data_IF_111695587986
#
_entry.id   IF_111695587986
#
_cell.length_a   1.000
_cell.length_b   1.000
_cell.length_c   1.000
_cell.angle_alpha   90.00
_cell.angle_beta   90.00
_cell.angle_gamma   90.00
#
_symmetry.space_group_name_H-M   'P 1'
#
loop_
_entity.id
_entity.type
_entity.pdbx_description
1 polymer ?
#
# COMPACT_ATOMS: atom_id res chain seq x y z
N UNK A 1 -33.10 70.20 44.66
CA UNK A 1 -32.35 69.68 44.48
C UNK A 1 -32.57 68.15 44.09
N UNK A 2 -32.03 67.86 42.65
CA UNK A 2 -32.14 66.51 41.76
C UNK A 2 -31.62 66.30 40.87
N UNK A 3 -31.08 65.20 41.05
CA UNK A 3 -29.67 63.88 40.89
C UNK A 3 -29.16 63.76 39.34
N UNK A 4 -28.03 64.27 38.82
CA UNK A 4 -27.32 63.84 37.58
C UNK A 4 -27.26 62.58 37.70
N UNK A 5 -27.50 62.22 36.62
CA UNK A 5 -27.67 60.56 36.13
C UNK A 5 -25.91 61.01 35.31
N UNK A 6 -25.58 59.66 35.70
CA UNK A 6 -24.32 58.97 35.22
C UNK A 6 -24.68 57.95 33.95
N UNK A 7 -24.43 58.63 32.88
CA UNK A 7 -24.21 57.05 31.33
C UNK A 7 -23.11 56.61 31.80
N UNK A 8 -23.26 55.31 31.88
CA UNK A 8 -22.50 54.34 31.21
C UNK A 8 -22.44 54.32 30.17
N UNK A 9 -20.81 54.20 29.44
CA UNK A 9 -20.42 53.68 28.32
C UNK A 9 -20.46 52.11 28.78
N UNK A 10 -21.01 50.92 27.78
CA UNK A 10 -20.44 49.72 27.99
C UNK A 10 -19.22 49.55 26.58
N UNK A 11 -17.95 49.02 27.12
CA UNK A 11 -17.40 48.74 25.85
C UNK A 11 -17.67 47.38 25.33
N UNK A 12 -18.07 46.69 23.78
CA UNK A 12 -18.10 46.04 23.17
C UNK A 12 -17.03 44.96 23.58
N UNK A 13 -16.58 44.65 23.64
CA UNK A 13 -15.33 43.00 23.23
C UNK A 13 -15.70 42.17 22.04
N UNK A 14 -15.09 43.01 20.96
CA UNK A 14 -15.20 41.78 19.99
C UNK A 14 -14.70 40.50 20.05
N UNK A 15 -15.37 39.34 20.46
CA UNK A 15 -14.81 38.02 20.38
C UNK A 15 -13.86 37.61 19.17
N UNK A 16 -12.54 37.41 19.03
CA UNK A 16 -12.18 36.77 18.25
C UNK A 16 -12.89 35.78 17.85
N UNK A 17 -13.32 34.95 16.41
CA UNK A 17 -13.42 33.56 15.95
C UNK A 17 -12.41 33.17 15.51
N UNK A 18 -11.30 32.38 16.48
CA UNK A 18 -10.25 31.69 15.89
C UNK A 18 -10.90 30.38 15.02
N UNK A 19 -10.48 29.97 14.46
CA UNK A 19 -10.41 29.00 13.16
C UNK A 19 -10.38 28.25 14.14
N UNK A 20 -11.55 26.98 13.41
CA UNK A 20 -11.64 25.54 13.31
C UNK A 20 -10.19 25.34 12.60
N UNK A 21 -8.85 24.95 13.16
CA UNK A 21 -7.95 24.20 13.30
C UNK A 21 -7.94 22.62 13.53
N UNK A 22 -8.54 22.26 12.40
CA UNK A 22 -8.66 20.38 12.42
C UNK A 22 -7.02 20.21 13.05
N UNK A 23 -7.06 19.79 14.25
CA UNK A 23 -5.85 19.57 14.69
C UNK A 23 -5.95 18.38 14.31
N UNK A 24 -4.97 17.63 13.30
CA UNK A 24 -4.08 16.06 13.08
C UNK A 24 -4.68 15.33 14.49
N UNK A 25 -6.01 14.96 14.36
CA UNK A 25 -5.81 13.56 15.50
C UNK A 25 -4.74 13.02 15.67
N UNK A 26 -3.93 13.10 17.02
CA UNK A 26 -3.04 12.41 16.85
C UNK A 26 -3.15 10.80 17.49
N UNK A 27 -2.80 10.04 16.11
CA UNK A 27 -2.95 8.79 16.14
C UNK A 27 -1.99 7.88 16.81
N UNK A 28 -2.51 7.33 18.03
CA UNK A 28 -1.46 6.84 18.97
C UNK A 28 -1.24 5.68 18.02
N UNK A 29 0.01 5.37 17.68
CA UNK A 29 1.24 3.88 16.94
C UNK A 29 1.26 3.25 17.89
N UNK A 30 0.45 3.15 18.51
CA UNK A 30 0.38 1.77 19.79
C UNK A 30 -1.11 1.39 19.92
N UNK A 31 -2.21 2.53 19.40
CA UNK A 31 -3.63 1.96 18.83
C UNK A 31 -3.18 0.91 18.01
N UNK A 32 -2.96 0.03 18.22
CA UNK A 32 -2.99 -1.57 16.64
C UNK A 32 -4.17 -1.44 17.18
N UNK A 33 -5.14 -1.64 16.14
CA UNK A 33 -6.64 -2.38 15.82
C UNK A 33 -5.99 -3.51 15.84
N UNK A 34 -6.66 -4.15 16.00
CA UNK A 34 -6.70 -5.83 16.58
C UNK A 34 -6.50 -6.43 14.71
N UNK A 35 -6.00 -7.18 14.60
CA UNK A 35 -5.74 -7.15 12.98
C UNK A 35 -7.16 -8.35 12.56
N UNK A 36 -7.66 -7.53 11.62
CA UNK A 36 -9.06 -8.15 10.85
C UNK A 36 -8.86 -9.64 10.43
N UNK A 37 -7.66 -9.67 9.84
CA UNK A 37 -7.44 -10.91 8.75
C UNK A 37 -5.81 -11.27 8.90
N UNK A 38 -5.86 -12.16 8.99
CA UNK A 38 -4.63 -12.75 8.67
C UNK A 38 -4.02 -13.89 7.37
N UNK A 39 -2.80 -13.36 7.21
CA UNK A 39 -2.28 -13.68 6.03
C UNK A 39 -1.07 -14.61 5.66
N UNK A 40 -1.37 -15.50 5.62
CA UNK A 40 0.24 -16.74 5.74
C UNK A 40 0.79 -16.66 4.24
N UNK A 41 1.87 -16.18 4.77
CA UNK A 41 2.51 -16.05 3.26
C UNK A 41 4.01 -17.36 3.21
N UNK A 42 4.29 -17.59 2.34
CA UNK A 42 5.24 -18.51 2.41
C UNK A 42 6.35 -18.48 1.35
N UNK A 43 7.73 -18.04 1.94
CA UNK A 43 8.94 -17.66 1.29
C UNK A 43 9.95 -18.69 1.09
N UNK A 44 9.84 -18.38 -0.41
CA UNK A 44 11.16 -19.92 -0.99
C UNK A 44 12.24 -19.48 -0.57
N UNK A 45 13.34 -20.54 0.03
CA UNK A 45 14.36 -20.64 0.78
C UNK A 45 15.18 -19.84 -0.27
N UNK A 46 16.45 -18.92 0.38
CA UNK A 46 17.16 -18.09 -0.35
C UNK A 46 16.58 -16.74 -0.42
N UNK A 47 15.48 -16.32 -0.21
CA UNK A 47 14.50 -15.11 -0.19
C UNK A 47 15.11 -15.09 1.56
N UNK A 48 14.67 -13.52 1.88
CA UNK A 48 14.80 -13.31 3.31
C UNK A 48 13.07 -13.51 3.69
N UNK A 49 13.26 -14.30 4.66
CA UNK A 49 11.42 -14.48 5.33
C UNK A 49 11.30 -13.06 5.85
N UNK A 50 12.18 -12.43 6.39
CA UNK A 50 12.48 -11.31 7.70
C UNK A 50 11.83 -9.98 6.60
N UNK A 51 12.52 -9.27 5.38
CA UNK A 51 12.09 -8.43 4.46
C UNK A 51 10.95 -8.93 4.15
N UNK A 52 10.44 -9.82 3.67
CA UNK A 52 9.27 -10.29 3.46
C UNK A 52 7.96 -10.15 3.91
N UNK A 53 8.72 -10.54 5.21
CA UNK A 53 7.08 -10.19 6.46
C UNK A 53 7.49 -8.54 6.56
N UNK A 54 8.41 -8.36 6.78
CA UNK A 54 8.66 -6.13 6.67
C UNK A 54 7.64 -5.30 5.74
N UNK A 55 7.52 -6.25 4.56
CA UNK A 55 7.39 -5.29 3.17
C UNK A 55 5.83 -5.87 3.35
N UNK A 56 5.25 -6.98 3.66
CA UNK A 56 3.89 -7.51 3.62
C UNK A 56 2.81 -6.67 5.04
N UNK A 57 4.18 -6.17 6.31
CA UNK A 57 3.68 -5.69 7.17
C UNK A 57 3.29 -3.83 7.27
N UNK A 58 3.98 -3.91 6.15
CA UNK A 58 3.34 -2.16 5.38
C UNK A 58 1.40 -1.89 5.54
N UNK A 59 0.52 -3.07 5.36
CA UNK A 59 -0.73 -3.30 5.50
C UNK A 59 -1.41 -3.31 6.77
N UNK A 60 -0.66 -3.27 8.05
CA UNK A 60 -1.29 -3.61 9.18
C UNK A 60 -2.21 -2.51 9.90
N UNK A 61 -2.05 -1.78 9.62
CA UNK A 61 -2.70 0.07 9.51
C UNK A 61 -4.34 -0.73 8.89
N UNK A 62 -3.89 -1.15 7.54
CA UNK A 62 -5.42 -1.60 7.22
C UNK A 62 -5.99 -3.39 7.90
N UNK A 63 -5.08 -3.27 8.64
CA UNK A 63 -6.25 -4.51 9.72
C UNK A 63 -5.69 -6.25 8.78
N UNK A 64 -4.57 -5.99 7.96
CA UNK A 64 -4.00 -7.47 7.58
C UNK A 64 -2.60 -7.39 8.57
N UNK A 65 -2.60 -8.76 9.12
CA UNK A 65 -1.89 -8.97 9.35
C UNK A 65 -0.84 -10.41 9.03
N UNK A 66 0.54 -10.64 8.51
CA UNK A 66 1.20 -11.07 7.99
C UNK A 66 1.97 -12.81 9.31
N UNK A 67 1.62 -13.68 8.44
CA UNK A 67 2.32 -15.05 9.45
C UNK A 67 3.03 -15.74 8.52
N UNK A 68 4.74 -15.30 8.58
CA UNK A 68 5.51 -16.50 7.81
C UNK A 68 4.61 -17.81 8.15
N UNK A 69 5.05 -18.67 7.32
CA UNK A 69 4.90 -20.11 7.26
C UNK A 69 5.50 -20.95 6.60
N UNK A 70 5.67 -22.10 6.85
CA UNK A 70 7.12 -23.18 6.85
C UNK A 70 6.22 -23.70 5.65
N UNK A 71 5.17 -24.15 5.47
CA UNK A 71 4.23 -25.18 4.56
C UNK A 71 3.83 -24.35 3.50
N UNK A 72 4.33 -24.97 2.79
CA UNK A 72 3.85 -23.73 1.06
C UNK A 72 2.58 -23.79 0.80
N UNK A 73 1.57 -25.49 1.12
CA UNK A 73 0.41 -25.43 0.55
C UNK A 73 -0.26 -24.85 1.74
N UNK A 74 -0.18 -24.09 3.21
CA UNK A 74 -1.22 -23.60 3.62
C UNK A 74 -0.99 -22.46 3.47
N UNK A 75 -0.06 -21.88 2.58
CA UNK A 75 -0.06 -20.26 3.05
C UNK A 75 -1.00 -19.34 1.58
N UNK A 76 -1.23 -18.28 2.23
CA UNK A 76 -2.41 -17.67 1.05
C UNK A 76 -1.33 -17.05 -0.15
N UNK A 77 -0.26 -17.05 0.32
CA UNK A 77 0.36 -16.21 -0.35
C UNK A 77 2.14 -16.64 -0.63
N UNK A 78 2.39 -17.10 -1.86
CA UNK A 78 3.42 -17.63 -2.22
C UNK A 78 4.69 -16.85 -2.46
N UNK A 79 5.70 -16.66 -2.26
CA UNK A 79 6.96 -15.88 -2.72
C UNK A 79 8.42 -16.51 -2.60
N UNK A 80 8.07 -16.50 -4.60
CA UNK A 80 9.34 -17.29 -5.31
C UNK A 80 10.37 -16.09 -6.14
N UNK A 81 11.69 -16.71 -6.37
CA UNK A 81 12.72 -16.52 -6.57
C UNK A 81 12.86 -16.84 -8.12
N UNK A 82 12.71 -16.12 -9.18
CA UNK A 82 13.06 -16.08 -10.53
C UNK A 82 14.91 -15.38 -10.43
N UNK A 83 15.59 -15.82 -11.00
CA UNK A 83 16.76 -15.93 -11.30
C UNK A 83 17.60 -15.46 -12.14
N UNK A 84 16.68 -15.32 -13.69
CA UNK A 84 16.95 -15.46 -14.82
C UNK A 84 18.11 -13.69 -14.90
N UNK A 85 18.56 -13.50 -15.51
CA UNK A 85 19.82 -12.64 -15.45
C UNK A 85 18.55 -11.17 -16.00
N UNK A 86 18.84 -9.98 -14.62
CA UNK A 86 18.06 -8.63 -15.01
C UNK A 86 18.32 -8.08 -16.54
N UNK A 87 17.33 -8.09 -17.46
CA UNK A 87 17.23 -7.27 -18.55
C UNK A 87 15.89 -6.73 -18.64
N UNK A 88 16.60 -5.56 -18.74
CA UNK A 88 15.68 -3.83 -19.23
C UNK A 88 14.68 -4.20 -20.86
N UNK A 89 13.61 -4.41 -20.52
CA UNK A 89 12.75 -4.11 -21.65
C UNK A 89 13.34 -2.47 -22.63
N UNK A 90 12.52 -2.61 -23.89
CA UNK A 90 12.37 -1.94 -25.22
C UNK A 90 12.60 -0.48 -24.86
N UNK A 91 11.31 -0.17 -23.57
CA UNK A 91 11.11 1.42 -22.93
C UNK A 91 12.40 1.60 -21.58
N UNK A 92 13.54 0.96 -21.64
CA UNK A 92 14.19 0.89 -20.65
C UNK A 92 14.26 0.26 -19.38
N UNK A 93 12.80 -0.08 -19.00
CA UNK A 93 12.03 -0.48 -17.63
C UNK A 93 12.98 -2.16 -17.25
N UNK A 94 13.08 -2.64 -15.95
CA UNK A 94 13.45 -3.73 -15.63
C UNK A 94 12.05 -4.13 -14.89
N UNK A 95 11.41 -5.24 -15.05
CA UNK A 95 10.41 -6.03 -14.28
C UNK A 95 11.08 -5.85 -12.88
N UNK A 96 11.03 -5.93 -11.48
CA UNK A 96 11.34 -6.48 -10.43
C UNK A 96 10.47 -7.62 -9.59
N UNK A 97 9.22 -7.61 -9.74
CA UNK A 97 8.45 -8.61 -9.62
C UNK A 97 6.67 -8.82 -10.06
N UNK A 98 6.23 -9.93 -9.74
CA UNK A 98 5.05 -10.02 -10.56
C UNK A 98 4.08 -10.63 -9.65
N UNK A 99 3.15 -9.97 -9.64
CA UNK A 99 2.02 -10.83 -8.80
C UNK A 99 0.87 -11.34 -9.61
N UNK A 100 0.60 -12.70 -9.35
CA UNK A 100 -0.40 -13.50 -9.96
C UNK A 100 -1.56 -14.03 -9.04
N UNK A 101 -2.61 -13.74 -9.88
CA UNK A 101 -4.15 -14.43 -9.36
C UNK A 101 -3.78 -15.58 -8.67
N UNK A 102 -4.15 -16.19 -7.45
CA UNK A 102 -4.23 -17.08 -6.38
C UNK A 102 -2.96 -16.66 -5.51
N UNK A 103 -2.00 -15.50 -5.14
CA UNK A 103 -1.29 -15.52 -4.45
C UNK A 103 -0.04 -15.53 -4.73
N UNK A 104 0.20 -15.95 -5.86
CA UNK A 104 1.61 -16.29 -6.06
C UNK A 104 2.31 -14.86 -6.65
N UNK A 105 3.71 -14.43 -6.12
CA UNK A 105 4.41 -13.22 -6.32
C UNK A 105 5.87 -14.37 -7.12
N UNK A 106 6.65 -13.42 -8.20
CA UNK A 106 7.17 -14.04 -8.17
C UNK A 106 8.74 -12.78 -8.25
N UNK A 107 9.76 -12.76 -7.57
CA UNK A 107 10.99 -11.40 -7.67
C UNK A 107 11.85 -11.92 -8.53
N UNK A 108 12.31 -11.14 -9.50
CA UNK A 108 13.32 -11.27 -10.26
C UNK A 108 14.68 -10.57 -9.44
N UNK A 109 15.00 -11.51 -8.73
CA UNK A 109 16.58 -11.40 -7.71
C UNK A 109 17.36 -11.04 -7.99
N UNK A 110 17.37 -10.94 -10.08
CA UNK A 110 19.00 -10.31 -10.12
C UNK A 110 18.99 -9.21 -10.30
N UNK A 111 17.34 -8.70 -10.42
CA UNK A 111 17.18 -7.06 -10.52
C UNK A 111 17.46 -6.06 -9.30
N UNK A 112 17.52 -6.77 -7.66
CA UNK A 112 17.87 -6.26 -7.01
C UNK A 112 19.12 -6.36 -6.61
N UNK A 113 19.85 -6.54 -7.42
CA UNK A 113 21.48 -6.39 -7.05
C UNK A 113 22.02 -4.87 -7.62
N UNK A 114 21.84 -4.31 -6.36
CA UNK A 114 22.93 -3.09 -6.92
C UNK A 114 24.28 -3.30 -6.03
N UNK A 115 25.54 -2.94 -6.98
CA UNK A 115 26.89 -2.95 -6.81
C UNK A 115 27.47 -4.66 -6.22
N UNK A 116 26.48 -5.67 -6.48
CA UNK A 116 27.08 -6.67 -5.97
C UNK A 116 26.05 -7.03 -4.65
N UNK A 117 25.48 -6.27 -4.32
CA UNK A 117 25.13 -6.89 -2.87
C UNK A 117 23.39 -6.41 -3.10
N UNK A 118 22.65 -7.13 -2.46
CA UNK A 118 21.11 -7.21 -2.83
C UNK A 118 20.55 -6.37 -1.67
N UNK A 119 19.72 -5.14 -2.53
CA UNK A 119 18.86 -4.57 -1.69
C UNK A 119 17.54 -4.93 -1.14
N UNK A 120 17.74 -4.88 0.10
CA UNK A 120 16.90 -5.12 1.19
C UNK A 120 15.95 -4.41 1.76
N UNK A 121 16.45 -3.35 0.92
CA UNK A 121 14.74 -1.93 1.36
C UNK A 121 14.30 -1.44 -0.10
N UNK A 122 14.83 -1.97 -1.31
CA UNK A 122 13.81 -2.07 -2.83
C UNK A 122 13.18 -3.64 -2.56
N UNK A 123 13.30 -4.93 -2.16
CA UNK A 123 13.03 -5.63 -1.53
C UNK A 123 11.53 -5.66 -1.05
N UNK A 124 12.24 -5.11 0.17
CA UNK A 124 10.42 -4.51 1.15
C UNK A 124 9.44 -3.96 0.53
N UNK A 125 10.40 -3.00 -0.41
CA UNK A 125 8.94 -2.06 -0.64
C UNK A 125 8.21 -2.63 -1.63
N UNK A 126 8.70 -3.38 -3.01
CA UNK A 126 8.40 -3.98 -3.69
C UNK A 126 7.53 -5.14 -3.23
N UNK A 127 8.23 -5.76 -1.96
CA UNK A 127 6.74 -6.88 -1.18
C UNK A 127 5.49 -6.39 -0.80
N UNK A 128 5.87 -5.21 -0.10
CA UNK A 128 4.64 -4.35 -0.16
C UNK A 128 3.70 -4.25 -1.12
N UNK A 129 4.27 -3.54 -2.37
CA UNK A 129 3.56 -3.49 -3.36
C UNK A 129 2.62 -4.80 -3.91
N UNK A 130 3.30 -5.97 -4.25
CA UNK A 130 2.75 -6.91 -4.39
C UNK A 130 1.78 -7.90 -3.59
N UNK A 131 1.90 -7.64 -2.33
CA UNK A 131 0.86 -8.01 -1.00
C UNK A 131 -0.52 -6.59 -1.51
N UNK A 132 0.10 -5.78 -1.88
CA UNK A 132 -1.14 -4.82 -2.10
C UNK A 132 -1.69 -5.42 -3.62
N UNK A 133 -1.61 -6.29 -4.48
CA UNK A 133 -2.34 -6.48 -5.20
C UNK A 133 -2.93 -8.35 -4.78
N UNK A 134 -2.71 -8.73 -4.08
CA UNK A 134 -2.66 -10.07 -3.57
C UNK A 134 -4.28 -9.53 -2.38
N UNK A 135 -4.15 -8.52 -1.43
CA UNK A 135 -4.76 -8.30 -0.77
C UNK A 135 -6.08 -7.04 -1.55
N UNK A 136 -6.23 -7.03 -2.76
CA UNK A 136 -7.23 -7.01 -3.25
C UNK A 136 -7.47 -5.52 -4.24
N UNK A 137 -5.88 -4.76 -4.31
CA UNK A 137 -5.48 -3.73 -4.84
C UNK A 137 -5.25 -4.36 -6.03
N UNK A 138 -5.83 -4.34 -7.39
CA UNK A 138 -5.55 -5.31 -8.62
C UNK A 138 -4.72 -3.96 -9.50
N UNK A 139 -5.29 -3.27 -9.70
CA UNK A 139 -4.77 -2.24 -10.72
C UNK A 139 -3.78 -1.09 -10.11
N UNK A 140 -2.73 -0.98 -10.81
CA UNK A 140 -1.94 0.19 -10.25
C UNK A 140 -2.47 1.51 -10.05
N UNK A 141 -1.74 1.85 -9.06
CA UNK A 141 -2.39 3.06 -8.58
C UNK A 141 -1.92 4.79 -9.63
N UNK A 142 -2.79 5.05 -10.72
CA UNK A 142 -1.73 6.22 -11.40
C UNK A 142 -1.12 7.21 -10.85
N UNK A 143 0.04 7.48 -11.46
CA UNK A 143 0.76 9.07 -10.64
C UNK A 143 -0.16 10.10 -10.71
N UNK A 144 -0.42 10.07 -11.83
CA UNK A 144 -2.04 11.11 -12.10
C UNK A 144 -3.57 11.51 -12.51
N UNK A 145 -3.73 12.26 -12.10
CA UNK A 145 -5.18 12.30 -11.59
C UNK A 145 -5.30 12.47 -13.23
N UNK A 146 -6.07 11.64 -14.30
CA UNK A 146 -6.35 11.44 -15.23
C UNK A 146 -8.15 11.26 -15.10
N UNK A 147 -8.93 11.38 -15.97
CA UNK A 147 -10.86 11.04 -16.51
C UNK A 147 -10.55 10.15 -15.87
N UNK A 148 -9.85 9.20 -16.20
CA UNK A 148 -10.11 7.31 -15.81
C UNK A 148 -9.54 7.01 -14.13
N UNK A 149 -8.92 7.87 -13.95
CA UNK A 149 -8.52 7.50 -12.50
C UNK A 149 -9.84 7.04 -11.57
N UNK A 150 -9.50 5.77 -11.17
CA UNK A 150 -10.33 5.02 -9.88
C UNK A 150 -11.07 6.28 -8.62
N UNK A 151 -12.27 6.28 -8.14
CA UNK A 151 -12.39 7.10 -7.34
C UNK A 151 -13.52 6.28 -6.13
N UNK A 152 -12.70 6.79 -5.04
CA UNK A 152 -13.77 6.50 -3.64
C UNK A 152 -14.93 6.72 -3.64
N UNK A 153 -15.95 5.68 -2.67
CA UNK A 153 -16.97 6.51 -2.39
C UNK A 153 -17.55 7.92 -1.90
N UNK A 154 -16.47 8.61 -1.29
CA UNK A 154 -16.56 9.92 -0.87
C UNK A 154 -16.43 10.56 -2.09
N UNK A 155 -15.97 10.26 -3.36
CA UNK A 155 -15.18 11.46 -4.22
C UNK A 155 -13.90 11.54 -4.70
N UNK A 156 -13.02 11.15 -3.60
CA UNK A 156 -11.88 11.48 -3.90
C UNK A 156 -10.85 10.69 -4.88
N UNK A 157 -10.32 11.37 -5.65
CA UNK A 157 -9.76 10.47 -6.81
C UNK A 157 -8.24 9.52 -6.01
N UNK A 158 -8.44 8.27 -6.75
CA UNK A 158 -7.10 7.51 -6.13
C UNK A 158 -5.76 7.61 -7.39
N UNK A 159 -5.29 8.34 -6.80
CA UNK A 159 -3.97 8.79 -8.28
C UNK A 159 -2.97 9.78 -7.47
N UNK A 160 -1.64 9.56 -7.16
CA UNK A 160 -1.23 9.88 -7.06
C UNK A 160 0.43 9.63 -6.70
N UNK A 161 1.53 10.09 -5.92
CA UNK A 161 2.55 8.84 -5.39
C UNK A 161 2.06 8.31 -4.03
N UNK A 162 2.05 6.63 -4.69
CA UNK A 162 1.71 5.60 -3.57
C UNK A 162 2.59 4.60 -3.64
N UNK A 163 2.29 3.86 -2.67
CA UNK A 163 3.24 2.43 -2.77
C UNK A 163 2.72 1.15 -4.18
N UNK A 164 1.63 1.60 -3.98
CA UNK A 164 1.33 0.81 -5.45
C UNK A 164 0.95 1.66 -6.99
N UNK A 165 1.79 2.69 -7.21
CA UNK A 165 2.57 2.99 -7.92
C UNK A 165 3.28 1.91 -9.49
N UNK A 166 2.99 1.73 -10.64
CA UNK A 166 3.92 0.76 -11.45
C UNK A 166 5.66 0.94 -11.70
N UNK A 167 5.94 1.70 -11.40
CA UNK A 167 7.03 2.47 -11.08
C UNK A 167 7.57 2.54 -9.41
N UNK A 168 8.33 1.88 -9.51
CA UNK A 168 9.10 1.75 -7.82
C UNK A 168 9.66 3.21 -7.81
N UNK A 169 9.32 3.82 -6.63
CA UNK A 169 10.31 4.99 -6.03
C UNK A 169 10.78 4.45 -4.35
N UNK A 170 12.29 4.90 -4.77
CA UNK A 170 12.62 4.44 -3.56
C UNK A 170 12.46 5.42 -2.26
N UNK A 171 11.61 6.80 -2.26
CA UNK A 171 11.33 7.57 -1.57
C UNK A 171 10.08 7.21 -1.28
N UNK A 172 9.12 6.03 -1.47
CA UNK A 172 7.59 5.85 -1.15
C UNK A 172 8.26 4.26 -0.39
N UNK A 173 8.34 3.78 0.72
CA UNK A 173 8.79 2.55 1.27
C UNK A 173 7.65 2.53 2.46
N UNK A 174 6.64 2.62 2.19
CA UNK A 174 5.27 2.82 3.05
C UNK A 174 3.81 3.07 2.23
N UNK A 175 2.92 2.32 3.30
CA UNK A 175 1.82 2.93 2.69
C UNK A 175 1.15 4.33 2.61
N UNK A 176 1.03 4.67 2.11
CA UNK A 176 0.75 6.30 1.30
C UNK A 176 -0.85 6.44 1.75
N UNK A 177 -1.50 7.67 1.56
CA UNK A 177 -3.02 7.70 2.03
C UNK A 177 -3.78 7.52 0.42
N UNK A 178 -3.12 7.67 -0.41
CA UNK A 178 -3.64 7.01 -1.90
C UNK A 178 -4.11 5.71 -1.92
N UNK A 179 -2.46 5.00 -1.14
CA UNK A 179 -3.00 3.83 -1.12
C UNK A 179 -3.86 2.88 -0.38
N UNK A 180 -4.44 3.65 0.48
CA UNK A 180 -5.57 3.76 1.63
C UNK A 180 -6.73 3.87 1.12
N UNK A 181 -6.96 4.64 0.01
CA UNK A 181 -7.98 5.31 -0.15
C UNK A 181 -7.93 3.63 -1.71
N UNK A 182 -7.28 3.02 -2.12
CA UNK A 182 -7.54 2.06 -3.02
C UNK A 182 -7.80 1.24 -2.13
N UNK A 183 -7.19 0.84 -1.33
CA UNK A 183 -7.32 -0.22 -0.84
C UNK A 183 -9.00 -0.38 0.23
N UNK A 184 -9.39 0.78 0.62
CA UNK A 184 -11.04 0.91 0.49
C UNK A 184 -12.09 0.96 -0.50
N UNK A 185 -11.47 0.53 -1.55
CA UNK A 185 -12.50 0.32 -2.63
C UNK A 185 -11.88 -0.83 -3.68
N UNK A 186 -10.95 -1.70 -3.17
CA UNK A 186 -10.70 -3.12 -3.54
C UNK A 186 -11.11 -4.13 -3.61
N UNK A 187 -10.61 -4.56 -4.76
CA UNK A 187 -11.57 -6.18 -5.56
C UNK A 187 -11.77 -7.13 -4.60
N UNK A 188 -12.93 -7.55 -4.06
CA UNK A 188 -13.13 -8.29 -3.46
C UNK A 188 -12.74 -9.77 -3.84
N UNK A 189 -12.75 -10.35 -5.66
CA UNK A 189 -13.28 -11.20 -5.85
C UNK A 189 -11.56 -11.65 -6.53
N UNK A 190 -10.25 -10.66 -6.53
CA UNK A 190 -8.84 -11.15 -6.43
C UNK A 190 -8.28 -10.71 -4.88
N UNK A 191 -9.18 -10.40 -3.74
CA UNK A 191 -8.14 -10.15 -2.30
C UNK A 191 -8.41 -11.18 -1.55
N UNK A 192 -7.02 -11.84 -1.02
CA UNK A 192 -6.91 -13.16 -0.23
C UNK A 192 -7.74 -12.75 1.12
N UNK A 193 -7.99 -11.46 1.63
CA UNK A 193 -9.29 -11.64 2.87
C UNK A 193 -10.32 -12.45 2.47
N UNK A 194 -10.94 -12.26 1.37
CA UNK A 194 -12.03 -13.23 1.26
C UNK A 194 -11.80 -14.96 1.42
N UNK A 195 -12.50 -15.64 2.38
CA UNK A 195 -12.66 -16.97 2.67
C UNK A 195 -13.33 -17.42 1.16
N UNK A 196 -13.15 -18.53 1.09
CA UNK A 196 -13.66 -19.47 -0.01
C UNK A 196 -13.99 -18.83 -1.58
N UNK A 197 -12.63 -18.29 -1.89
CA UNK A 197 -12.43 -17.60 -3.27
C UNK A 197 -12.66 -19.17 -4.18
N UNK A 198 -13.59 -19.31 -5.22
CA UNK A 198 -13.63 -20.25 -5.97
C UNK A 198 -12.48 -19.95 -6.94
N UNK A 199 -12.00 -20.74 -7.58
CA UNK A 199 -11.30 -20.44 -8.99
C UNK A 199 -11.41 -19.74 -9.74
N UNK A 200 -11.06 -18.48 -9.48
CA UNK A 200 -11.30 -17.59 -10.72
C UNK A 200 -10.70 -17.47 -11.53
N UNK A 201 -11.00 -17.67 -13.09
CA UNK A 201 -9.73 -17.65 -14.39
C UNK A 201 -9.90 -16.73 -14.24
N UNK A 202 -8.80 -16.52 -14.46
CA UNK A 202 -7.67 -15.38 -14.57
C UNK A 202 -8.37 -14.35 -16.00
N UNK A 203 -8.92 -13.29 -15.86
CA UNK A 203 -9.95 -12.31 -16.66
C UNK A 203 -8.23 -11.44 -17.39
N UNK A 204 -6.86 -11.70 -17.41
CA UNK A 204 -6.67 -11.82 -18.23
C UNK A 204 -4.81 -12.67 -17.94
N UNK A 205 -4.11 -13.84 -18.73
CA UNK A 205 -2.87 -14.46 -17.99
C UNK A 205 -1.76 -13.75 -17.84
N UNK A 206 -1.99 -12.14 -17.94
CA UNK A 206 -0.58 -11.35 -17.51
C UNK A 206 -0.67 -11.11 -16.29
N UNK A 207 0.34 -11.00 -15.42
CA UNK A 207 0.59 -10.89 -13.88
C UNK A 207 1.00 -9.42 -13.78
N UNK A 208 0.36 -8.44 -12.85
CA UNK A 208 0.55 -7.34 -12.68
C UNK A 208 2.23 -7.01 -12.15
N UNK A 209 2.66 -6.06 -12.97
CA UNK A 209 4.22 -5.86 -12.64
C UNK A 209 4.82 -4.43 -12.06
N UNK A 210 5.65 -4.62 -10.89
CA UNK A 210 6.50 -2.87 -10.23
C UNK A 210 7.46 -3.47 -11.20
N UNK A 211 8.49 -2.25 -11.81
CA UNK A 211 8.99 -1.54 -12.41
C UNK A 211 9.96 -0.97 -12.09
N UNK A 212 11.38 -0.64 -12.42
CA UNK A 212 12.07 0.22 -12.35
C UNK A 212 12.91 1.05 -13.57
N UNK A 213 12.71 2.23 -13.39
CA UNK A 213 13.36 2.64 -14.67
C UNK A 213 14.90 2.92 -14.62
N UNK A 214 15.84 3.06 -15.74
CA UNK A 214 17.44 2.76 -15.66
C UNK A 214 17.86 3.57 -15.04
#
# INVERSE_FOLDING_TARGET
MRHAATRLFALSVSSLLISCASVPRYVDPAARASPRHYVHVWVQPGLSADDAHAGCELWREKGVACVIVHDRDYADITVEADRRPCVAHDDGLRTLAEAYRGGRIVFYTSCFMDDGTFDRQEFRTVMGHEVGHEVGIWEHVPLECGADAPRHPDGHPICGRALMNPLYDKDVAYMTPVDSLAFDVRDPEISVLVADKADIPPPSDRPDCVYRAR
#
